data_IF_967719332816
#
_entry.id   IF_967719332816
#
_cell.length_a   1.000
_cell.length_b   1.000
_cell.length_c   1.000
_cell.angle_alpha   90.00
_cell.angle_beta   90.00
_cell.angle_gamma   90.00
#
_symmetry.space_group_name_H-M   'P 1'
#
loop_
_entity.id
_entity.type
_entity.pdbx_description
1 polymer ?
#
# COMPACT_ATOMS: atom_id res chain seq x y z
N UNK A 1 20.71 46.12 24.04
CA UNK A 1 21.67 46.52 22.79
C UNK A 1 20.98 46.03 20.80
N UNK A 2 20.51 46.60 20.54
CA UNK A 2 20.70 47.31 19.80
C UNK A 2 21.47 46.42 18.19
N UNK A 3 20.75 46.21 17.17
CA UNK A 3 20.70 46.45 16.07
C UNK A 3 22.32 46.13 14.97
N UNK A 4 21.77 45.05 14.45
CA UNK A 4 21.50 45.99 12.89
C UNK A 4 20.88 44.93 11.95
N UNK A 5 20.10 45.29 10.83
CA UNK A 5 20.06 44.92 9.34
C UNK A 5 20.66 45.26 8.50
N UNK A 6 21.36 44.97 7.31
CA UNK A 6 22.06 45.24 6.22
C UNK A 6 21.53 44.87 4.70
N UNK A 7 21.06 45.48 4.62
CA UNK A 7 20.60 45.53 2.54
C UNK A 7 21.67 46.25 1.66
N UNK A 8 21.45 45.37 0.70
CA UNK A 8 22.44 46.38 -0.46
C UNK A 8 22.95 45.07 -1.23
N UNK A 9 22.50 45.40 -3.01
CA UNK A 9 22.29 46.57 -3.63
C UNK A 9 21.82 46.54 -4.51
N UNK A 10 20.85 47.44 -5.60
CA UNK A 10 20.17 47.48 -7.13
C UNK A 10 21.43 48.12 -7.54
N UNK A 11 22.01 47.48 -8.48
CA UNK A 11 22.77 48.07 -10.03
C UNK A 11 22.07 48.39 -10.97
N UNK A 12 21.93 49.07 -11.79
CA UNK A 12 21.06 49.24 -12.88
C UNK A 12 22.23 49.46 -13.59
N UNK A 13 22.12 49.33 -15.23
CA UNK A 13 22.94 50.09 -15.99
C UNK A 13 22.17 50.06 -17.39
N UNK A 14 21.83 51.09 -17.88
CA UNK A 14 21.37 51.92 -19.07
C UNK A 14 22.18 52.24 -19.92
N UNK A 15 22.93 51.90 -21.16
CA UNK A 15 23.02 52.68 -22.22
C UNK A 15 23.12 51.53 -23.25
N UNK A 16 22.51 51.96 -24.81
CA UNK A 16 22.03 53.36 -25.49
C UNK A 16 21.68 53.00 -26.77
N UNK A 17 21.06 53.30 -27.32
CA UNK A 17 20.40 53.18 -28.94
C UNK A 17 21.70 53.67 -30.14
N UNK A 18 21.87 52.61 -31.11
CA UNK A 18 21.52 53.39 -32.67
C UNK A 18 22.50 52.32 -33.54
N UNK A 19 21.37 51.71 -34.51
CA UNK A 19 22.46 51.40 -35.73
C UNK A 19 21.78 50.12 -36.94
N UNK A 20 21.01 51.03 -37.88
CA UNK A 20 19.88 49.87 -38.67
C UNK A 20 20.91 49.60 -39.60
N UNK A 21 20.87 48.16 -40.02
CA UNK A 21 21.46 47.12 -41.10
C UNK A 21 21.19 46.01 -41.28
N UNK A 22 19.78 45.75 -42.08
CA UNK A 22 19.25 45.03 -43.20
C UNK A 22 19.45 43.16 -42.70
N UNK A 23 18.42 42.76 -42.53
CA UNK A 23 17.98 41.25 -43.30
C UNK A 23 18.02 40.39 -42.55
N UNK A 24 16.49 39.37 -42.07
CA UNK A 24 16.10 38.10 -42.08
C UNK A 24 15.13 37.81 -41.38
N UNK A 25 14.13 37.36 -42.23
CA UNK A 25 13.24 36.62 -41.45
C UNK A 25 13.15 35.56 -40.94
N UNK A 26 13.17 34.61 -40.38
CA UNK A 26 12.41 33.43 -39.65
C UNK A 26 12.56 33.33 -37.79
N UNK A 27 12.16 34.03 -36.92
CA UNK A 27 12.22 33.55 -35.69
C UNK A 27 10.42 33.94 -35.28
N UNK A 28 9.21 34.21 -35.92
CA UNK A 28 8.46 34.08 -35.27
C UNK A 28 7.55 32.93 -34.82
N UNK A 29 7.50 31.55 -35.80
CA UNK A 29 6.97 30.89 -35.96
C UNK A 29 7.60 29.80 -34.90
N UNK A 30 8.58 30.08 -34.21
CA UNK A 30 9.10 29.12 -32.84
C UNK A 30 8.27 29.43 -32.10
N UNK A 31 8.38 30.40 -31.45
CA UNK A 31 7.92 30.88 -30.19
C UNK A 31 6.26 30.53 -30.03
N UNK A 32 5.63 30.26 -31.40
CA UNK A 32 4.26 30.43 -31.05
C UNK A 32 4.05 28.72 -30.62
N UNK A 33 4.60 28.27 -31.63
CA UNK A 33 3.91 26.94 -31.45
C UNK A 33 4.21 25.84 -29.91
N UNK A 34 5.18 26.55 -29.42
CA UNK A 34 5.84 26.33 -27.80
C UNK A 34 5.20 26.70 -27.02
N UNK A 35 3.81 27.31 -27.05
CA UNK A 35 3.30 28.18 -26.06
C UNK A 35 1.74 27.41 -26.56
N UNK A 36 1.53 27.00 -28.04
CA UNK A 36 0.07 26.62 -27.96
C UNK A 36 0.57 24.73 -27.55
N UNK A 37 1.69 24.49 -27.78
CA UNK A 37 1.62 22.96 -27.10
C UNK A 37 1.39 22.67 -25.48
N UNK A 38 2.30 23.70 -24.75
CA UNK A 38 2.14 23.87 -23.36
C UNK A 38 0.52 23.99 -22.65
N UNK A 39 -0.32 24.88 -23.67
CA UNK A 39 -1.49 25.10 -23.39
C UNK A 39 -2.15 23.85 -23.60
N UNK A 40 -2.48 22.82 -24.60
CA UNK A 40 -2.87 21.70 -24.90
C UNK A 40 -2.51 20.72 -24.23
N UNK A 41 -1.17 20.78 -23.57
CA UNK A 41 -0.94 19.58 -22.37
C UNK A 41 -1.27 20.07 -21.30
N UNK A 42 -1.47 20.95 -20.56
CA UNK A 42 -2.05 21.51 -19.49
C UNK A 42 -3.73 21.42 -19.57
N UNK A 43 -4.48 21.30 -20.95
CA UNK A 43 -5.64 21.15 -20.72
C UNK A 43 -6.16 19.27 -20.81
N UNK A 44 -5.37 18.65 -21.76
CA UNK A 44 -5.29 17.76 -21.90
C UNK A 44 -5.18 16.91 -20.00
N UNK A 45 -4.06 17.10 -19.29
CA UNK A 45 -4.53 17.02 -17.97
C UNK A 45 -4.70 17.03 -17.23
N UNK A 46 -6.15 18.37 -17.02
CA UNK A 46 -6.77 18.62 -16.35
C UNK A 46 -8.38 18.15 -17.02
N UNK A 47 -8.29 17.84 -18.63
CA UNK A 47 -9.27 16.81 -18.64
C UNK A 47 -9.07 15.17 -17.95
N UNK A 48 -7.93 14.89 -18.12
CA UNK A 48 -7.72 13.39 -17.37
C UNK A 48 -7.86 13.26 -15.69
N UNK A 49 -7.46 14.64 -15.69
CA UNK A 49 -7.72 14.68 -13.61
C UNK A 49 -9.05 15.01 -13.53
N UNK A 50 -10.03 15.50 -14.43
CA UNK A 50 -11.19 15.26 -13.72
C UNK A 50 -12.32 14.34 -14.59
N UNK A 51 -11.57 13.60 -15.58
CA UNK A 51 -11.96 12.09 -16.10
C UNK A 51 -11.81 11.33 -14.81
N UNK A 52 -10.73 11.25 -13.68
CA UNK A 52 -10.56 10.33 -12.74
C UNK A 52 -10.92 10.43 -11.81
N UNK A 53 -11.39 11.91 -11.26
CA UNK A 53 -11.99 12.16 -10.01
C UNK A 53 -13.74 11.87 -10.60
N UNK A 54 -14.08 11.89 -11.68
CA UNK A 54 -15.36 10.97 -11.55
C UNK A 54 -15.61 9.80 -11.73
N UNK A 55 -14.48 8.90 -12.21
CA UNK A 55 -14.64 7.67 -12.34
C UNK A 55 -14.89 7.06 -10.31
N UNK A 56 -13.76 8.23 -9.93
CA UNK A 56 -13.78 8.21 -7.99
C UNK A 56 -15.16 8.23 -7.73
N UNK A 57 -15.82 9.49 -8.13
CA UNK A 57 -17.34 9.83 -7.49
C UNK A 57 -18.29 8.23 -7.68
N UNK A 58 -18.19 7.72 -9.24
CA UNK A 58 -18.94 6.58 -9.60
C UNK A 58 -18.61 5.42 -9.07
N UNK A 59 -17.70 5.24 -8.91
CA UNK A 59 -16.98 4.05 -7.97
C UNK A 59 -17.65 4.04 -6.41
N UNK A 60 -17.67 5.17 -5.77
CA UNK A 60 -18.40 5.70 -4.82
C UNK A 60 -19.40 5.78 -4.33
N UNK A 61 -20.63 5.60 -5.60
CA UNK A 61 -21.79 6.06 -5.51
C UNK A 61 -22.50 4.27 -5.62
N UNK A 62 -21.58 3.89 -6.31
CA UNK A 62 -21.79 1.92 -6.55
C UNK A 62 -21.50 0.97 -5.40
N UNK A 63 -20.92 1.89 -4.50
CA UNK A 63 -20.62 1.52 -3.33
C UNK A 63 -21.69 1.32 -2.31
N UNK A 64 -21.92 2.71 -2.19
CA UNK A 64 -23.33 2.99 -1.38
C UNK A 64 -24.49 2.52 -1.54
N UNK A 65 -24.41 2.15 -2.75
CA UNK A 65 -25.54 1.24 -3.23
C UNK A 65 -25.81 -0.14 -2.95
N UNK A 66 -24.34 -0.65 -2.57
CA UNK A 66 -24.05 -2.15 -2.16
C UNK A 66 -24.42 -2.17 -0.56
N UNK A 67 -23.65 -1.05 -0.06
CA UNK A 67 -24.14 -0.88 1.52
C UNK A 67 -25.59 -0.73 1.90
N UNK A 68 -26.62 -0.75 1.23
CA UNK A 68 -27.98 -0.62 1.46
C UNK A 68 -28.24 -2.27 1.84
N UNK A 69 -28.15 -3.10 0.96
CA UNK A 69 -28.09 -4.35 0.65
C UNK A 69 -27.45 -4.87 1.73
N UNK A 70 -26.80 -5.09 2.42
CA UNK A 70 -25.85 -5.47 4.00
C UNK A 70 -26.38 -5.16 5.32
N UNK A 71 -27.22 -4.52 5.60
CA UNK A 71 -27.82 -3.65 6.62
C UNK A 71 -28.95 -4.69 7.32
N UNK A 72 -29.59 -5.45 6.55
CA UNK A 72 -30.60 -6.45 6.47
C UNK A 72 -30.16 -8.11 6.97
N UNK A 73 -28.92 -8.31 6.68
CA UNK A 73 -28.68 -9.43 7.18
C UNK A 73 -27.94 -9.59 8.36
N UNK A 74 -27.96 -8.79 9.32
CA UNK A 74 -26.76 -8.52 10.49
C UNK A 74 -27.57 -9.08 11.91
N UNK A 75 -28.89 -9.77 11.68
CA UNK A 75 -29.97 -9.78 12.66
C UNK A 75 -29.83 -11.48 12.90
N UNK A 76 -29.41 -12.51 12.29
CA UNK A 76 -29.39 -13.83 12.96
C UNK A 76 -27.87 -14.47 13.18
N UNK A 77 -27.63 -14.35 14.29
CA UNK A 77 -26.26 -14.89 14.64
C UNK A 77 -27.19 -16.00 15.14
N UNK A 78 -26.40 -17.63 15.24
CA UNK A 78 -26.72 -18.70 15.54
C UNK A 78 -25.42 -19.57 15.57
N UNK A 79 -25.07 -20.07 16.70
CA UNK A 79 -23.71 -20.91 16.76
C UNK A 79 -23.68 -21.73 15.74
N UNK A 80 -22.48 -21.72 15.11
CA UNK A 80 -21.98 -22.82 14.32
C UNK A 80 -20.37 -23.00 14.76
N UNK A 81 -20.85 -23.95 16.14
CA UNK A 81 -19.51 -25.15 15.60
C UNK A 81 -18.89 -25.98 14.71
N UNK A 82 -17.83 -24.88 13.67
CA UNK A 82 -17.51 -25.98 12.41
C UNK A 82 -15.95 -26.60 12.23
N UNK A 83 -15.58 -27.86 12.87
CA UNK A 83 -14.23 -28.27 12.83
C UNK A 83 -14.15 -28.34 11.08
N UNK A 84 -14.50 -27.78 10.36
CA UNK A 84 -14.58 -28.08 8.91
C UNK A 84 -13.80 -26.27 7.80
N UNK A 85 -13.93 -25.65 8.63
CA UNK A 85 -14.14 -24.05 8.12
C UNK A 85 -12.11 -23.32 7.64
N UNK A 86 -11.42 -24.49 7.94
CA UNK A 86 -10.02 -24.07 7.47
C UNK A 86 -9.55 -24.95 6.53
N UNK A 87 -10.42 -25.60 5.59
CA UNK A 87 -9.68 -25.70 4.25
C UNK A 87 -9.09 -24.72 3.71
N UNK A 88 -7.75 -24.82 2.84
CA UNK A 88 -7.42 -23.72 1.87
C UNK A 88 -7.95 -23.50 0.74
N UNK A 89 -8.32 -22.48 0.28
CA UNK A 89 -8.69 -22.08 -0.81
C UNK A 89 -7.88 -21.53 -2.21
N UNK A 90 -7.76 -22.39 -3.26
CA UNK A 90 -6.98 -22.13 -4.46
C UNK A 90 -7.46 -20.89 -5.42
N UNK A 91 -6.64 -20.03 -4.88
CA UNK A 91 -6.77 -18.50 -5.81
C UNK A 91 -5.68 -18.32 -6.80
N UNK A 92 -6.24 -18.06 -7.91
CA UNK A 92 -5.14 -17.13 -9.16
C UNK A 92 -5.16 -16.28 -8.86
N UNK A 93 -3.80 -15.21 -9.13
CA UNK A 93 -3.27 -13.90 -8.72
C UNK A 93 -4.26 -12.77 -8.70
N UNK A 94 -5.31 -12.84 -9.67
CA UNK A 94 -6.11 -11.84 -10.09
C UNK A 94 -7.85 -12.33 -8.85
N UNK A 95 -7.58 -13.28 -8.09
CA UNK A 95 -8.60 -13.35 -7.17
C UNK A 95 -8.10 -13.50 -6.09
N UNK A 96 -6.81 -13.30 -5.47
CA UNK A 96 -6.19 -12.82 -4.15
C UNK A 96 -5.67 -11.46 -4.79
N UNK A 97 -5.75 -10.54 -5.69
CA UNK A 97 -5.70 -9.10 -5.74
C UNK A 97 -7.13 -8.67 -5.34
N UNK A 98 -8.38 -9.42 -5.81
CA UNK A 98 -9.82 -8.87 -5.87
C UNK A 98 -9.91 -9.24 -3.95
N UNK A 99 -9.37 -10.27 -3.64
CA UNK A 99 -9.61 -10.35 -2.05
C UNK A 99 -9.14 -9.51 -1.00
N UNK A 100 -7.88 -8.99 -1.46
CA UNK A 100 -6.76 -8.25 -0.43
C UNK A 100 -7.09 -6.74 -0.91
N UNK A 101 -7.88 -6.43 -1.87
CA UNK A 101 -8.31 -5.07 -2.07
C UNK A 101 -9.48 -4.76 -1.14
N UNK A 102 -10.74 -5.83 -1.42
CA UNK A 102 -11.88 -5.67 -0.81
C UNK A 102 -11.70 -5.93 0.93
N UNK A 103 -10.57 -6.49 1.55
CA UNK A 103 -9.92 -6.63 2.79
C UNK A 103 -9.48 -5.18 2.99
N UNK A 104 -8.83 -4.80 2.31
CA UNK A 104 -8.19 -3.42 2.65
C UNK A 104 -9.19 -2.56 2.78
N UNK A 105 -10.53 -2.58 1.72
CA UNK A 105 -11.05 -1.58 1.93
C UNK A 105 -12.18 -1.30 3.11
N UNK A 106 -12.77 -2.72 4.03
CA UNK A 106 -13.18 -3.00 5.23
C UNK A 106 -11.83 -2.57 6.15
N UNK A 107 -10.62 -3.00 6.18
CA UNK A 107 -9.28 -2.55 7.00
C UNK A 107 -9.31 -0.73 7.00
N UNK A 108 -9.27 -0.39 6.08
CA UNK A 108 -9.07 1.03 5.79
C UNK A 108 -10.71 2.23 6.84
N UNK A 109 -11.29 1.50 6.52
CA UNK A 109 -12.59 2.02 7.58
C UNK A 109 -12.54 1.60 9.05
N UNK A 110 -11.97 0.22 9.41
CA UNK A 110 -11.63 0.09 10.97
C UNK A 110 -10.63 0.99 11.28
N UNK A 111 -9.58 1.47 10.25
CA UNK A 111 -8.04 2.32 10.54
C UNK A 111 -9.01 3.86 11.02
N UNK A 112 -10.08 3.96 10.32
CA UNK A 112 -10.24 5.42 10.63
C UNK A 112 -11.23 5.78 12.12
N UNK A 113 -11.88 4.26 12.04
CA UNK A 113 -12.45 4.36 13.38
C UNK A 113 -11.50 4.36 14.73
N UNK A 114 -10.25 3.27 14.26
CA UNK A 114 -9.21 3.22 15.67
C UNK A 114 -8.32 4.64 15.32
N UNK A 115 -8.73 5.76 14.77
CA UNK A 115 -7.67 6.78 14.67
C UNK A 115 -6.25 6.34 13.98
N UNK A 116 -6.31 5.18 13.23
CA UNK A 116 -4.65 4.57 12.50
C UNK A 116 -4.51 4.72 11.10
N UNK A 117 -3.89 4.52 10.94
CA UNK A 117 -3.15 4.53 9.47
C UNK A 117 -3.47 3.24 8.84
N UNK A 118 -3.49 3.08 7.89
CA UNK A 118 -3.30 1.50 7.38
C UNK A 118 -2.92 1.53 5.87
N UNK A 119 -1.98 0.51 5.33
CA UNK A 119 -1.51 0.43 4.15
C UNK A 119 -1.12 -1.48 3.82
N UNK A 120 -1.50 -1.18 2.66
CA UNK A 120 -1.86 -2.75 2.04
C UNK A 120 0.45 -2.74 1.37
N UNK A 121 1.28 -2.35 1.68
CA UNK A 121 2.32 -2.63 1.52
C UNK A 121 3.01 -3.18 2.89
N UNK A 122 2.64 -4.42 2.92
CA UNK A 122 2.51 -5.18 4.71
C UNK A 122 3.89 -6.09 4.02
N UNK A 123 4.34 -6.43 2.77
CA UNK A 123 5.32 -7.39 2.73
C UNK A 123 6.06 -6.60 1.21
N UNK A 124 7.27 -6.45 1.30
CA UNK A 124 8.15 -6.55 -0.04
C UNK A 124 9.67 -6.48 0.90
N UNK A 125 10.62 -6.77 -0.42
CA UNK A 125 11.93 -6.69 0.10
C UNK A 125 12.66 -6.42 -1.08
N UNK A 126 13.63 -5.49 -1.08
CA UNK A 126 14.24 -4.97 -2.19
C UNK A 126 14.99 -5.58 -3.14
N UNK A 127 16.19 -5.61 -3.94
CA UNK A 127 16.78 -6.69 -4.86
C UNK A 127 17.44 -8.08 -4.27
N UNK A 128 16.94 -8.21 -3.29
CA UNK A 128 17.60 -9.67 -2.45
C UNK A 128 16.83 -11.34 -3.12
N UNK A 129 17.76 -12.19 -3.30
CA UNK A 129 18.00 -13.37 -3.85
C UNK A 129 17.07 -13.64 -5.02
N UNK A 130 16.81 -14.79 -4.54
CA UNK A 130 15.91 -15.43 -5.59
C UNK A 130 15.10 -16.52 -4.87
N UNK A 131 15.18 -16.83 -3.32
CA UNK A 131 14.56 -17.77 -3.04
C UNK A 131 12.95 -17.28 -2.68
N UNK A 132 12.17 -18.00 -2.15
CA UNK A 132 10.90 -17.85 -2.08
C UNK A 132 10.76 -17.16 -0.19
N UNK A 133 9.92 -16.14 -0.70
CA UNK A 133 9.97 -15.72 1.06
C UNK A 133 8.54 -16.02 1.62
N UNK A 134 8.65 -15.82 3.02
CA UNK A 134 7.82 -16.93 4.01
C UNK A 134 7.47 -16.03 5.25
N UNK A 135 6.50 -16.24 5.79
CA UNK A 135 6.29 -15.91 7.14
C UNK A 135 5.99 -17.47 7.94
N UNK A 136 6.52 -17.17 9.20
CA UNK A 136 6.18 -18.58 10.11
C UNK A 136 5.41 -18.25 10.81
N UNK A 137 4.97 -19.25 11.29
CA UNK A 137 3.21 -19.27 11.95
C UNK A 137 3.40 -20.73 13.17
N UNK A 138 1.80 -20.44 13.58
CA UNK A 138 1.95 -21.80 14.53
C UNK A 138 0.90 -22.41 13.55
N UNK A 139 0.53 -22.34 12.18
CA UNK A 139 -0.43 -23.09 11.55
C UNK A 139 0.80 -23.66 9.98
N UNK A 140 1.81 -23.17 10.58
CA UNK A 140 3.57 -23.40 9.87
C UNK A 140 3.82 -22.47 8.38
N UNK A 141 4.43 -22.82 7.20
CA UNK A 141 4.97 -21.22 6.93
C UNK A 141 4.00 -21.37 5.96
N UNK A 142 3.88 -19.79 6.18
CA UNK A 142 2.79 -19.05 4.57
C UNK A 142 3.79 -18.38 3.58
N UNK A 143 3.65 -18.62 2.15
CA UNK A 143 4.41 -18.20 1.44
C UNK A 143 3.41 -16.95 0.88
N UNK A 144 4.52 -16.27 0.69
CA UNK A 144 4.32 -14.86 0.14
C UNK A 144 5.34 -14.26 -0.98
N UNK A 145 5.60 -15.13 -1.72
CA UNK A 145 6.30 -14.88 -3.11
C UNK A 145 7.01 -15.96 -3.28
N UNK A 146 6.18 -16.44 -4.47
CA UNK A 146 6.73 -17.54 -5.12
C UNK A 146 8.20 -17.25 -6.21
N UNK A 147 9.22 -17.20 -6.22
CA UNK A 147 9.92 -17.71 -7.30
C UNK A 147 10.43 -18.79 -8.15
N UNK A 148 9.68 -19.64 -7.30
CA UNK A 148 9.76 -21.42 -7.80
C UNK A 148 11.03 -22.26 -7.16
N UNK A 149 11.82 -21.45 -5.67
CA UNK A 149 12.99 -21.90 -5.65
C UNK A 149 12.57 -21.85 -3.74
N UNK A 150 11.52 -22.66 -2.80
CA UNK A 150 11.82 -24.37 -3.66
C UNK A 150 10.90 -24.79 -3.66
N UNK A 151 9.84 -23.86 -4.45
CA UNK A 151 8.53 -23.40 -4.63
C UNK A 151 7.28 -23.91 -3.79
N UNK A 152 6.15 -23.39 -4.57
CA UNK A 152 4.90 -23.05 -3.67
C UNK A 152 4.28 -24.55 -2.70
N UNK A 153 4.65 -25.86 -3.73
CA UNK A 153 4.31 -26.85 -2.60
C UNK A 153 4.89 -27.09 -1.49
N UNK A 154 6.48 -26.52 -1.23
CA UNK A 154 6.79 -26.66 0.14
C UNK A 154 6.14 -25.64 1.25
N UNK A 155 5.26 -25.08 1.34
CA UNK A 155 4.28 -23.92 1.75
C UNK A 155 2.96 -24.59 1.87
N UNK A 156 2.84 -25.11 3.02
CA UNK A 156 0.98 -25.33 3.29
C UNK A 156 0.09 -24.18 3.10
N UNK A 157 0.64 -23.10 3.12
CA UNK A 157 -0.32 -22.09 2.95
C UNK A 157 0.59 -20.49 2.17
N UNK A 158 -0.80 -20.41 1.26
CA UNK A 158 0.00 -19.27 0.50
C UNK A 158 -0.94 -17.95 1.28
N UNK A 159 -0.32 -17.33 0.67
CA UNK A 159 -0.89 -15.44 1.16
C UNK A 159 -1.46 -15.00 -0.04
N UNK A 160 -2.61 -14.91 0.24
CA UNK A 160 -3.69 -13.95 -0.32
C UNK A 160 -3.30 -12.19 -0.33
N UNK A 161 -3.21 -11.88 0.70
CA UNK A 161 -2.44 -10.82 0.61
C UNK A 161 -2.19 -10.24 2.31
N UNK A 162 -2.17 -8.94 2.49
CA UNK A 162 -1.94 -8.46 4.14
C UNK A 162 -1.66 -7.12 4.07
N UNK A 163 -1.96 -6.45 5.46
CA UNK A 163 -2.08 -5.08 5.61
C UNK A 163 -1.22 -4.39 6.95
N UNK A 164 -0.68 -3.41 6.65
CA UNK A 164 0.00 -3.34 8.16
C UNK A 164 -0.56 -1.54 8.78
N UNK A 165 -1.13 -1.87 10.06
CA UNK A 165 -1.85 -0.78 10.63
C UNK A 165 -0.39 -0.30 11.89
N UNK A 166 -0.71 1.40 11.64
CA UNK A 166 0.06 2.20 12.45
C UNK A 166 -0.59 3.09 12.99
N UNK A 167 0.09 4.13 13.59
CA UNK A 167 -0.21 5.88 13.72
C UNK A 167 1.12 6.61 12.42
N UNK A 168 0.19 7.26 11.86
CA UNK A 168 1.03 7.90 10.67
C UNK A 168 1.64 9.37 11.61
N UNK A 169 2.96 9.62 10.93
CA UNK A 169 4.02 10.71 11.41
C UNK A 169 2.88 12.43 10.91
N UNK A 170 2.65 12.08 10.21
CA UNK A 170 1.52 13.49 9.53
C UNK A 170 0.06 13.32 9.96
N UNK A 171 -0.32 12.77 10.82
CA UNK A 171 -1.93 12.62 11.31
C UNK A 171 -2.85 11.54 10.31
N UNK A 172 -2.33 11.27 9.11
CA UNK A 172 -3.18 10.74 8.55
C UNK A 172 -3.55 9.26 8.87
N UNK A 173 -5.22 9.24 8.73
CA UNK A 173 -6.07 8.04 9.36
C UNK A 173 -6.38 7.79 7.95
N UNK A 174 -7.47 6.50 8.16
CA UNK A 174 -7.56 5.33 7.10
C UNK A 174 -6.50 4.98 6.17
N UNK A 175 -6.72 4.50 4.88
CA UNK A 175 -6.07 4.41 3.53
C UNK A 175 -5.09 5.37 3.45
N UNK A 176 -3.68 4.91 3.25
CA UNK A 176 -2.31 5.55 3.53
C UNK A 176 -1.61 5.22 2.26
N UNK A 177 -1.02 5.65 1.48
CA UNK A 177 -0.05 5.15 0.31
C UNK A 177 1.36 5.39 1.08
N UNK A 178 1.71 4.45 1.68
CA UNK A 178 2.95 4.52 2.65
C UNK A 178 3.65 4.27 1.79
N UNK A 179 3.79 3.51 0.80
CA UNK A 179 5.00 3.92 -0.53
C UNK A 179 5.03 5.07 -1.18
N UNK A 180 5.68 6.20 -0.35
CA UNK A 180 6.64 7.43 -0.96
C UNK A 180 7.71 7.61 -0.58
N UNK A 181 8.67 6.91 -0.96
CA UNK A 181 10.26 7.07 -0.88
C UNK A 181 10.81 5.83 -1.85
N UNK A 182 12.39 5.42 -1.21
CA UNK A 182 12.61 4.40 -1.31
C UNK A 182 12.73 3.29 -0.86
N UNK A 183 12.79 2.68 -0.85
CA UNK A 183 12.88 1.04 -0.22
C UNK A 183 13.83 1.09 0.90
N UNK A 184 14.78 2.08 1.17
CA UNK A 184 15.69 2.04 2.14
C UNK A 184 15.04 3.49 2.96
N UNK A 185 13.77 4.44 3.25
CA UNK A 185 13.42 5.19 3.96
C UNK A 185 12.33 3.76 4.51
N UNK A 186 11.77 2.79 3.53
CA UNK A 186 11.03 1.75 3.98
C UNK A 186 9.53 2.63 5.10
N UNK A 187 8.91 2.06 5.71
CA UNK A 187 8.14 2.83 6.77
C UNK A 187 8.64 4.07 7.50
N UNK A 188 9.80 4.24 7.59
CA UNK A 188 10.16 5.22 8.40
C UNK A 188 9.66 6.35 7.67
N UNK A 189 9.23 6.04 5.91
CA UNK A 189 8.65 7.65 5.96
C UNK A 189 7.60 7.94 6.40
N UNK A 190 6.72 7.70 7.06
CA UNK A 190 5.50 8.20 7.59
C UNK A 190 5.16 7.79 8.89
N UNK A 191 5.92 6.35 9.36
CA UNK A 191 5.27 5.48 10.12
C UNK A 191 5.76 5.89 11.85
N UNK A 192 5.43 5.89 12.66
CA UNK A 192 5.61 6.42 13.82
C UNK A 192 5.72 5.20 14.87
N UNK A 193 7.18 4.90 14.67
CA UNK A 193 7.36 3.62 15.55
C UNK A 193 7.19 3.34 17.26
N UNK A 194 7.13 4.62 17.71
CA UNK A 194 6.81 4.92 19.28
C UNK A 194 5.35 4.21 19.78
N UNK A 195 4.76 4.35 18.85
CA UNK A 195 3.15 3.33 18.86
C UNK A 195 3.74 2.42 18.55
N UNK A 196 2.30 1.41 19.12
CA UNK A 196 1.79 0.24 18.24
C UNK A 196 1.57 -0.26 16.75
N UNK A 197 2.26 -1.14 16.10
CA UNK A 197 1.94 -1.80 14.76
C UNK A 197 1.41 -2.93 14.73
N UNK A 198 0.58 -3.07 13.88
CA UNK A 198 -0.11 -4.71 13.47
C UNK A 198 -0.24 -4.78 12.02
N UNK A 199 1.01 -5.82 11.73
CA UNK A 199 0.46 -6.35 10.76
C UNK A 199 -0.37 -7.32 10.39
N UNK A 200 -0.68 -7.87 9.48
CA UNK A 200 -2.00 -8.61 9.05
C UNK A 200 -1.31 -9.45 7.52
N UNK A 201 -1.49 -10.55 7.86
CA UNK A 201 -1.51 -11.57 6.41
C UNK A 201 -2.47 -12.54 6.39
N UNK A 202 -2.75 -12.75 5.38
CA UNK A 202 -3.85 -12.89 4.60
C UNK A 202 -3.62 -14.34 4.64
N UNK A 203 -3.94 -15.63 4.90
CA UNK A 203 -3.54 -16.75 4.61
C UNK A 203 -5.10 -17.50 4.13
N UNK A 204 -4.82 -18.28 3.12
CA UNK A 204 -5.86 -19.07 1.67
C UNK A 204 -6.10 -20.29 2.66
N UNK A 205 -6.16 -20.06 3.94
CA UNK A 205 -7.18 -21.12 4.96
C UNK A 205 -7.85 -20.60 5.93
N UNK A 206 -7.66 -18.93 5.38
CA UNK A 206 -9.02 -17.76 6.38
C UNK A 206 -8.70 -17.45 7.41
N UNK A 207 -7.19 -17.99 7.71
CA UNK A 207 -6.90 -17.49 8.96
C UNK A 207 -6.10 -16.25 8.34
N UNK A 208 -6.42 -14.90 8.86
CA UNK A 208 -5.39 -13.94 9.49
C UNK A 208 -4.49 -14.17 10.10
N UNK A 209 -3.20 -13.80 9.81
CA UNK A 209 -1.70 -13.93 10.85
C UNK A 209 -1.55 -12.58 11.10
N UNK A 210 -1.21 -12.30 12.67
CA UNK A 210 -1.09 -10.98 12.78
C UNK A 210 0.51 -10.92 13.20
N UNK A 211 1.13 -9.72 13.24
CA UNK A 211 2.46 -9.58 14.13
C UNK A 211 1.94 -8.38 14.58
N UNK A 212 2.22 -8.21 16.17
CA UNK A 212 2.77 -6.87 16.91
C UNK A 212 3.90 -6.80 17.10
N UNK A 213 4.16 -5.23 16.99
CA UNK A 213 5.45 -4.70 16.87
C UNK A 213 5.39 -2.83 16.73
N UNK A 214 6.31 -2.10 16.66
CA UNK A 214 6.29 -1.10 17.17
C UNK A 214 6.75 -0.80 18.60
N UNK A 215 6.32 0.46 18.76
CA UNK A 215 6.59 0.67 20.49
C UNK A 215 8.38 0.87 20.88
N UNK A 216 8.80 1.66 19.93
CA UNK A 216 10.26 2.01 20.39
C UNK A 216 11.03 1.02 19.00
N UNK A 217 10.60 0.17 18.63
CA UNK A 217 11.22 -1.24 17.87
C UNK A 217 11.16 -0.63 16.17
N UNK A 218 12.24 -0.01 15.22
CA UNK A 218 11.75 -0.17 13.85
C UNK A 218 10.98 -1.24 13.34
N UNK A 219 10.42 -1.37 12.12
CA UNK A 219 9.75 -1.72 11.87
C UNK A 219 9.81 -1.86 10.16
N UNK A 220 10.29 -2.81 9.56
CA UNK A 220 9.53 -2.73 8.00
C UNK A 220 9.34 -3.64 6.99
N UNK A 221 9.08 -3.50 6.08
CA UNK A 221 8.32 -4.63 5.00
C UNK A 221 9.06 -5.84 5.31
N UNK A 222 10.48 -6.09 5.25
CA UNK A 222 10.44 -7.57 5.75
C UNK A 222 10.64 -8.20 7.13
N UNK A 223 10.17 -7.18 7.96
CA UNK A 223 9.82 -7.57 9.30
C UNK A 223 9.15 -8.89 9.13
N UNK A 224 9.10 -9.75 10.32
CA UNK A 224 8.58 -11.17 10.32
C UNK A 224 8.89 -11.96 9.04
N UNK A 225 9.67 -11.74 7.84
CA UNK A 225 9.62 -13.03 7.08
C UNK A 225 11.21 -12.93 6.67
N UNK A 226 11.32 -14.56 6.34
CA UNK A 226 12.61 -15.04 6.30
C UNK A 226 12.41 -15.25 4.12
N UNK A 227 13.60 -15.39 3.73
CA UNK A 227 13.90 -16.11 2.43
C UNK A 227 14.45 -17.16 2.32
N UNK A 228 14.50 -18.20 1.59
CA UNK A 228 15.57 -19.18 1.12
C UNK A 228 16.04 -18.70 0.38
N UNK A 229 17.18 -19.83 0.37
CA UNK A 229 18.76 -19.42 -0.31
C UNK A 229 18.25 -19.57 -1.87
N UNK A 230 18.87 -18.87 -2.71
CA UNK A 230 18.52 -19.14 -3.96
C UNK A 230 18.55 -20.63 -4.73
N UNK A 231 19.26 -22.09 -3.77
CA UNK A 231 19.04 -23.18 -4.08
C UNK A 231 17.78 -23.81 -3.31
N UNK A 232 16.95 -23.43 -2.60
CA UNK A 232 15.89 -23.46 -2.37
C UNK A 232 16.02 -24.54 -1.29
N UNK A 233 17.25 -25.25 -0.43
CA UNK A 233 17.74 -26.29 0.25
C UNK A 233 17.60 -25.44 1.87
N UNK A 234 17.74 -24.03 1.82
CA UNK A 234 17.95 -23.73 3.26
C UNK A 234 16.89 -22.44 3.10
N UNK A 235 16.44 -22.28 4.72
CA UNK A 235 15.10 -21.67 5.04
C UNK A 235 16.18 -20.38 6.17
N UNK A 236 15.50 -19.01 5.03
CA UNK A 236 16.44 -17.83 5.78
C UNK A 236 16.02 -17.98 7.46
N UNK A 237 16.03 -17.55 8.41
CA UNK A 237 16.30 -16.84 9.99
C UNK A 237 14.63 -15.52 9.57
N UNK A 238 13.87 -16.17 9.99
CA UNK A 238 12.92 -15.69 10.80
C UNK A 238 13.13 -14.90 11.68
N UNK A 239 12.98 -13.69 12.16
CA UNK A 239 13.27 -12.79 13.69
C UNK A 239 12.31 -12.59 13.87
N UNK A 240 11.01 -12.48 13.80
CA UNK A 240 9.41 -12.73 14.19
C UNK A 240 8.90 -13.73 13.72
N UNK A 241 7.93 -13.84 14.86
CA UNK A 241 6.96 -15.49 14.02
C UNK A 241 5.62 -14.52 14.22
N UNK A 242 4.48 -14.76 13.03
CA UNK A 242 3.31 -14.08 12.87
C UNK A 242 2.62 -15.30 14.07
N UNK A 243 1.04 -14.39 14.69
CA UNK A 243 0.55 -15.27 15.67
C UNK A 243 -0.58 -15.49 14.77
N UNK A 244 -2.21 -15.91 15.20
CA UNK A 244 -3.34 -16.23 14.80
C UNK A 244 -3.64 -14.83 15.61
N UNK A 245 -4.22 -14.18 14.53
CA UNK A 245 -5.17 -12.73 14.96
C UNK A 245 -6.33 -12.85 16.00
N UNK A 246 -6.01 -11.93 16.88
CA UNK A 246 -7.38 -11.89 18.06
C UNK A 246 -8.38 -10.90 17.80
N UNK A 247 -8.30 -10.71 16.20
CA UNK A 247 -8.81 -9.79 15.98
C UNK A 247 -10.01 -10.16 15.11
N UNK A 248 -10.93 -10.73 15.94
CA UNK A 248 -12.59 -11.78 15.54
C UNK A 248 -12.86 -10.98 13.93
N UNK A 249 -13.20 -9.72 13.88
CA UNK A 249 -13.45 -8.90 12.84
C UNK A 249 -12.73 -9.02 11.90
N UNK A 250 -11.41 -9.23 11.82
CA UNK A 250 -10.75 -9.10 10.48
C UNK A 250 -10.60 -11.10 9.98
N UNK A 251 -10.51 -11.68 10.93
CA UNK A 251 -11.01 -13.11 10.95
C UNK A 251 -12.22 -13.21 9.99
N UNK A 252 -13.57 -12.90 10.70
CA UNK A 252 -14.79 -12.80 10.07
C UNK A 252 -14.65 -12.45 8.94
N UNK A 253 -14.01 -11.21 8.03
CA UNK A 253 -14.08 -10.65 6.96
C UNK A 253 -13.14 -11.63 6.07
N UNK A 254 -11.80 -12.04 6.44
CA UNK A 254 -11.75 -12.68 5.72
C UNK A 254 -12.20 -14.01 4.96
N UNK A 255 -12.73 -14.43 5.90
CA UNK A 255 -13.51 -15.72 5.63
C UNK A 255 -14.91 -15.63 5.33
N UNK A 256 -15.32 -14.55 5.50
CA UNK A 256 -16.39 -14.28 3.88
C UNK A 256 -15.95 -13.83 2.95
N UNK A 257 -15.01 -13.72 2.58
CA UNK A 257 -14.59 -13.01 1.58
C UNK A 257 -14.04 -14.20 0.90
N UNK A 258 -13.38 -15.04 1.13
CA UNK A 258 -13.15 -16.12 0.95
C UNK A 258 -14.24 -17.41 0.72
N UNK A 259 -15.30 -17.16 1.32
CA UNK A 259 -16.61 -18.21 1.20
C UNK A 259 -16.81 -17.76 -0.58
N UNK A 260 -16.39 -17.44 -1.56
CA UNK A 260 -17.15 -17.04 -3.00
C UNK A 260 -16.12 -18.28 -3.67
N UNK A 261 -15.06 -18.31 -3.07
CA UNK A 261 -14.05 -19.66 -3.73
C UNK A 261 -14.23 -20.79 -3.23
N UNK A 262 -15.08 -21.43 -2.43
CA UNK A 262 -14.84 -22.39 -2.02
C UNK A 262 -16.23 -23.57 -2.18
#
# INVERSE_FOLDING_TARGET
MKKELSFGLIALVMVGLAGCGAKNSSDNAAQNSKTASLTAENASLKRAKSAQSASLKATNSSLKQAQQATKEASNSTSNVTNESENESVHLTDEQKAKVNAAFLAWASQQAEIGKMAVSDWYFDHGSAGHGDWYAQTPDGKVQVQDFGVPGAGQFPIHAVGGCVFYTAKDGTIGHDKLYAGSFADNYAVNMDFTKPVSKYLLGDNGVVYELKTGNGTAVSTNTGFGEYSDDGQTAGTVDRTFMVSKDGAARAELQKLLATYR
#
